data_IF_106369398749
#
_entry.id   IF_106369398749
#
_cell.length_a   1.000
_cell.length_b   1.000
_cell.length_c   1.000
_cell.angle_alpha   90.00
_cell.angle_beta   90.00
_cell.angle_gamma   90.00
#
_symmetry.space_group_name_H-M   'P 1'
#
loop_
_entity.id
_entity.type
_entity.pdbx_description
1 polymer ?
#
# COMPACT_ATOMS: atom_id res chain seq x y z
N UNK A 1 -1.94 -15.37 10.26
CA UNK A 1 -3.04 -14.32 9.27
C UNK A 1 -2.31 -13.15 9.34
N UNK A 2 -1.79 -12.17 10.17
CA UNK A 2 -1.22 -11.03 10.22
C UNK A 2 0.22 -10.96 9.51
N UNK A 3 0.83 -12.11 9.90
CA UNK A 3 2.32 -12.38 10.02
C UNK A 3 3.14 -12.87 8.10
N UNK A 4 1.83 -13.44 7.83
CA UNK A 4 2.13 -13.71 6.56
C UNK A 4 1.96 -13.06 5.42
N UNK A 5 0.86 -12.10 5.56
CA UNK A 5 0.70 -10.87 4.80
C UNK A 5 2.08 -9.72 4.84
N UNK A 6 2.40 -9.52 6.47
CA UNK A 6 3.35 -8.54 6.34
C UNK A 6 4.84 -9.33 5.79
N UNK A 7 4.92 -10.44 5.21
CA UNK A 7 6.46 -11.33 5.23
C UNK A 7 6.19 -11.34 3.68
N UNK A 8 4.88 -11.57 3.01
CA UNK A 8 4.75 -11.49 1.30
C UNK A 8 4.31 -9.63 1.16
N UNK A 9 3.97 -8.54 1.71
CA UNK A 9 4.22 -7.51 1.42
C UNK A 9 5.54 -6.71 1.37
N UNK A 10 6.53 -7.44 2.57
CA UNK A 10 8.16 -7.01 2.17
C UNK A 10 9.00 -7.55 1.15
N UNK A 11 8.31 -8.79 1.12
CA UNK A 11 9.06 -9.16 -0.16
C UNK A 11 8.86 -8.85 -1.60
N UNK A 12 7.90 -8.36 -2.08
CA UNK A 12 7.15 -8.00 -2.88
C UNK A 12 7.61 -6.11 -2.88
N UNK A 13 7.62 -5.73 -2.09
CA UNK A 13 8.40 -4.10 -2.08
C UNK A 13 9.82 -4.31 -2.39
N UNK A 14 10.54 -5.39 -1.44
CA UNK A 14 12.09 -5.34 -1.51
C UNK A 14 12.31 -5.92 -3.00
N UNK A 15 11.45 -6.72 -3.42
CA UNK A 15 11.58 -7.23 -5.34
C UNK A 15 11.13 -6.00 -6.24
N UNK A 16 10.48 -5.37 -5.75
CA UNK A 16 9.86 -4.01 -7.00
C UNK A 16 10.45 -3.03 -6.91
N UNK A 17 11.54 -2.64 -5.22
CA UNK A 17 12.55 -1.36 -5.10
C UNK A 17 13.75 -2.18 -5.84
N UNK A 18 14.36 -3.27 -6.10
CA UNK A 18 15.34 -3.51 -6.78
C UNK A 18 14.56 -3.22 -8.24
N UNK A 19 13.56 -3.63 -9.12
CA UNK A 19 13.47 -3.45 -9.81
C UNK A 19 13.22 -2.10 -10.54
N UNK A 20 12.48 -1.05 -9.73
CA UNK A 20 12.26 0.20 -10.44
C UNK A 20 13.65 1.06 -9.42
N UNK A 21 14.39 1.14 -8.16
CA UNK A 21 15.26 1.67 -7.58
C UNK A 21 14.74 2.90 -6.71
N UNK A 22 13.59 2.81 -7.29
CA UNK A 22 12.64 4.09 -6.38
C UNK A 22 11.96 3.55 -5.16
N UNK A 23 11.81 3.55 -4.11
CA UNK A 23 11.36 3.25 -3.23
C UNK A 23 9.71 3.50 -3.11
N UNK A 24 9.54 4.38 -3.52
CA UNK A 24 8.31 5.43 -3.64
C UNK A 24 7.03 5.10 -4.60
N UNK A 25 7.51 4.65 -5.70
CA UNK A 25 7.44 3.98 -7.12
C UNK A 25 6.98 2.16 -6.70
N UNK A 26 8.03 1.78 -6.27
CA UNK A 26 8.20 0.36 -5.58
C UNK A 26 6.89 -0.04 -4.60
N UNK A 27 6.70 0.90 -4.14
CA UNK A 27 5.41 0.99 -2.67
C UNK A 27 4.07 1.24 -3.69
N UNK A 28 3.71 2.35 -4.32
CA UNK A 28 2.74 2.41 -5.12
C UNK A 28 2.41 1.03 -5.83
N UNK A 29 3.40 0.73 -6.70
CA UNK A 29 3.39 -0.68 -7.63
C UNK A 29 2.83 -1.95 -6.40
N UNK A 30 3.35 -2.04 -5.62
CA UNK A 30 3.09 -3.17 -4.46
C UNK A 30 1.93 -3.14 -3.70
N UNK A 31 1.15 -1.11 -3.24
CA UNK A 31 -0.05 -1.14 -2.94
C UNK A 31 -1.10 -1.64 -3.87
N UNK A 32 -1.04 -0.98 -5.22
CA UNK A 32 -1.77 -1.56 -6.76
C UNK A 32 -1.90 -3.06 -6.79
N UNK A 33 -0.94 -3.67 -6.50
CA UNK A 33 -0.78 -5.52 -6.83
C UNK A 33 -1.54 -5.95 -5.99
N UNK A 34 -1.37 -5.53 -4.71
CA UNK A 34 -1.82 -6.30 -3.55
C UNK A 34 -3.12 -5.73 -3.14
N UNK A 35 -4.21 -4.88 -3.64
CA UNK A 35 -5.22 -4.31 -3.20
C UNK A 35 -6.19 -5.69 -4.45
N UNK A 36 -5.16 -5.18 -5.25
CA UNK A 36 -6.45 -6.02 -6.26
C UNK A 36 -6.35 -7.82 -6.02
N UNK A 37 -5.23 -7.96 -5.88
CA UNK A 37 -5.00 -9.78 -4.88
C UNK A 37 -5.87 -9.86 -4.03
N UNK A 38 -6.29 -8.93 -2.90
CA UNK A 38 -6.83 -8.96 -1.89
C UNK A 38 -8.69 -8.84 -2.38
N UNK A 39 -8.40 -8.05 -3.11
CA UNK A 39 -10.10 -8.51 -3.89
C UNK A 39 -11.04 -9.62 -4.46
N UNK A 40 -9.99 -10.49 -5.11
CA UNK A 40 -9.93 -11.72 -5.62
C UNK A 40 -10.01 -12.57 -4.68
N UNK A 41 -9.15 -12.42 -3.90
CA UNK A 41 -9.37 -13.48 -2.07
C UNK A 41 -10.63 -13.67 -1.82
N UNK A 42 -10.58 -12.38 -1.49
CA UNK A 42 -12.02 -11.46 -1.14
C UNK A 42 -13.24 -12.42 -1.39
N UNK A 43 -13.59 -11.92 -3.08
CA UNK A 43 -14.85 -12.87 -3.85
C UNK A 43 -14.89 -13.88 -3.43
N UNK A 44 -13.59 -14.87 -3.61
CA UNK A 44 -13.73 -15.59 -3.76
C UNK A 44 -14.04 -16.86 -2.03
N UNK A 45 -13.59 -16.11 -1.19
CA UNK A 45 -14.11 -16.12 0.98
C UNK A 45 -15.96 -15.56 0.52
N UNK A 46 -16.45 -14.82 -0.20
CA UNK A 46 -17.61 -14.76 -0.19
C UNK A 46 -18.68 -15.68 -1.19
N UNK A 47 -17.73 -16.25 -2.25
CA UNK A 47 -18.13 -17.45 -2.95
C UNK A 47 -18.29 -18.32 -2.00
N UNK A 48 -17.05 -18.65 -1.71
CA UNK A 48 -17.43 -20.23 -0.74
C UNK A 48 -18.27 -20.42 0.19
N UNK A 49 -18.30 -19.33 0.91
CA UNK A 49 -19.45 -18.96 2.07
C UNK A 49 -20.87 -18.84 1.75
N UNK A 50 -21.06 -18.33 0.36
CA UNK A 50 -22.20 -18.46 -0.03
C UNK A 50 -22.63 -19.50 -0.59
N UNK A 51 -21.98 -20.45 -0.79
CA UNK A 51 -22.54 -22.06 -0.99
C UNK A 51 -23.16 -22.80 0.65
N UNK A 52 -22.72 -22.19 1.88
CA UNK A 52 -23.50 -22.62 3.01
C UNK A 52 -24.13 -22.04 3.49
N UNK A 53 -24.51 -20.99 2.54
CA UNK A 53 -26.04 -19.77 2.82
C UNK A 53 -26.91 -20.88 2.17
N UNK A 54 -27.07 -21.68 1.11
CA UNK A 54 -27.40 -22.43 0.25
C UNK A 54 -27.96 -23.90 1.28
N UNK A 55 -27.54 -24.13 2.72
CA UNK A 55 -27.42 -25.43 3.03
C UNK A 55 -29.46 -25.86 3.65
N UNK A 56 -29.91 -27.22 3.50
CA UNK A 56 -31.22 -26.82 3.95
C UNK A 56 -31.31 -26.77 5.58
N UNK A 57 -30.06 -27.19 6.23
CA UNK A 57 -30.42 -26.64 7.77
C UNK A 57 -29.89 -25.49 8.04
N UNK A 58 -30.82 -24.97 8.97
CA UNK A 58 -31.01 -23.57 9.40
C UNK A 58 -29.83 -23.12 10.29
N UNK A 59 -29.41 -24.09 11.09
CA UNK A 59 -27.93 -23.96 11.63
C UNK A 59 -27.38 -23.08 11.14
N UNK A 60 -26.46 -23.71 10.08
CA UNK A 60 -26.01 -24.04 8.90
C UNK A 60 -25.88 -22.79 8.20
N UNK A 61 -27.09 -22.34 7.67
CA UNK A 61 -27.26 -21.40 7.01
C UNK A 61 -27.14 -20.01 7.64
N UNK A 62 -27.88 -19.96 9.01
CA UNK A 62 -27.40 -18.93 10.03
C UNK A 62 -25.99 -18.48 10.41
N UNK A 63 -25.11 -19.65 10.31
CA UNK A 63 -23.70 -19.51 10.68
C UNK A 63 -22.78 -18.81 8.94
N UNK A 64 -23.33 -19.38 8.33
CA UNK A 64 -23.04 -18.91 7.15
C UNK A 64 -22.97 -17.29 6.79
N UNK A 65 -24.14 -16.61 6.77
CA UNK A 65 -24.75 -15.53 6.36
C UNK A 65 -24.19 -14.56 7.89
N UNK A 66 -24.03 -14.88 8.95
CA UNK A 66 -22.66 -14.24 10.11
C UNK A 66 -21.17 -14.21 9.76
N UNK A 67 -20.74 -15.40 9.05
CA UNK A 67 -19.52 -15.40 8.11
C UNK A 67 -19.48 -14.27 7.26
N UNK A 68 -20.16 -14.59 6.48
CA UNK A 68 -20.70 -13.59 5.39
C UNK A 68 -20.25 -12.15 5.35
N UNK A 69 -21.35 -11.73 6.55
CA UNK A 69 -21.30 -10.76 7.18
C UNK A 69 -20.08 -10.06 7.37
N UNK A 70 -19.31 -11.08 8.39
CA UNK A 70 -18.15 -10.54 8.95
C UNK A 70 -16.87 -10.42 8.05
N UNK A 71 -16.62 -11.13 6.96
CA UNK A 71 -15.85 -11.30 5.91
C UNK A 71 -15.68 -9.91 5.19
N UNK A 72 -17.33 -9.80 4.65
CA UNK A 72 -17.31 -8.07 3.95
C UNK A 72 -17.43 -6.90 4.95
N UNK A 73 -17.57 -7.10 6.14
CA UNK A 73 -17.20 -6.30 7.38
C UNK A 73 -15.52 -6.30 7.52
N UNK A 74 -14.53 -7.00 7.28
CA UNK A 74 -13.20 -7.80 7.57
C UNK A 74 -12.51 -6.77 5.74
N UNK A 75 -13.26 -7.55 5.22
CA UNK A 75 -12.98 -6.27 3.53
C UNK A 75 -12.54 -4.78 3.38
N UNK A 76 -14.21 -4.15 4.45
CA UNK A 76 -14.33 -2.91 4.27
C UNK A 76 -13.02 -2.57 4.96
N UNK A 77 -12.72 -2.80 6.20
CA UNK A 77 -12.19 -2.42 7.15
C UNK A 77 -10.56 -2.60 6.48
N UNK A 78 -10.21 -3.46 5.64
CA UNK A 78 -8.77 -3.71 5.10
C UNK A 78 -8.69 -2.45 3.92
N UNK A 79 -9.75 -2.28 3.48
CA UNK A 79 -9.58 -1.19 2.15
C UNK A 79 -10.07 -0.05 3.15
N UNK A 80 -10.42 0.35 4.20
CA UNK A 80 -10.30 1.73 4.72
C UNK A 80 -9.14 2.05 5.28
N UNK A 81 -8.50 0.79 6.12
CA UNK A 81 -7.53 0.76 6.73
C UNK A 81 -5.89 1.11 5.10
N UNK A 82 -6.05 1.02 4.16
CA UNK A 82 -5.24 0.70 3.38
C UNK A 82 -5.63 1.68 2.32
N UNK A 83 -6.82 2.38 2.25
CA UNK A 83 -6.62 3.91 1.73
C UNK A 83 -6.37 5.00 2.31
N UNK A 84 -6.47 4.76 3.85
CA UNK A 84 -5.74 5.74 5.11
C UNK A 84 -4.42 5.64 4.67
N UNK A 85 -3.78 4.51 4.76
CA UNK A 85 -2.41 3.99 4.72
C UNK A 85 -1.65 4.80 3.65
N UNK A 86 -2.39 4.77 2.04
CA UNK A 86 -2.21 5.53 0.97
C UNK A 86 -2.09 6.67 1.12
N UNK A 87 -3.05 7.27 1.53
CA UNK A 87 -3.30 8.82 1.70
C UNK A 87 -1.99 9.68 2.90
N UNK A 88 -1.78 8.43 3.76
CA UNK A 88 -1.27 9.06 4.38
C UNK A 88 0.25 9.14 4.07
N UNK A 89 0.75 7.74 3.15
CA UNK A 89 2.07 8.18 2.56
C UNK A 89 2.42 8.85 1.17
N UNK A 90 0.71 9.46 0.41
CA UNK A 90 1.27 10.12 -0.67
C UNK A 90 0.95 11.74 0.14
N UNK A 91 0.53 12.21 1.43
CA UNK A 91 0.84 13.38 1.96
C UNK A 91 2.06 13.32 2.29
N UNK A 92 2.66 12.75 3.28
CA UNK A 92 4.37 12.45 3.16
C UNK A 92 5.30 12.72 1.98
N UNK A 93 4.77 12.26 0.87
CA UNK A 93 5.51 12.08 -0.70
C UNK A 93 5.63 13.81 -0.98
N UNK A 94 4.30 14.51 -0.99
CA UNK A 94 4.71 15.90 -1.64
C UNK A 94 5.65 16.51 -0.47
N UNK A 95 5.72 16.45 0.82
CA UNK A 95 6.30 17.23 1.47
C UNK A 95 7.81 16.65 1.41
N UNK A 96 8.09 15.79 1.37
CA UNK A 96 9.42 15.36 0.99
C UNK A 96 10.10 15.56 -0.36
N UNK A 97 9.17 15.42 -1.67
CA UNK A 97 9.99 16.21 -2.72
C UNK A 97 9.98 17.37 -2.75
N UNK A 98 9.14 18.47 -1.95
CA UNK A 98 9.41 19.53 -1.73
C UNK A 98 10.55 20.12 -1.21
N UNK A 99 10.56 19.38 -0.18
CA UNK A 99 12.21 19.45 0.79
C UNK A 99 13.21 19.20 0.11
N UNK A 100 13.53 18.21 -0.66
CA UNK A 100 14.56 17.66 -1.40
C UNK A 100 15.01 18.79 -2.61
N UNK A 101 13.71 19.19 -3.59
CA UNK A 101 13.84 20.48 -4.69
C UNK A 101 14.39 21.48 -4.28
N UNK A 102 14.18 22.45 -2.71
CA UNK A 102 14.62 23.23 -2.01
C UNK A 102 15.67 22.88 -1.22
N UNK A 103 16.39 22.41 -1.05
CA UNK A 103 17.53 21.67 -0.41
C UNK A 103 18.74 22.04 -1.91
N UNK A 104 18.31 21.20 -2.63
CA UNK A 104 18.95 21.20 -4.14
C UNK A 104 19.35 22.31 -4.71
N UNK A 105 18.42 23.35 -4.99
CA UNK A 105 18.25 24.49 -5.29
C UNK A 105 19.31 25.31 -4.50
N UNK A 106 19.14 25.29 -2.96
CA UNK A 106 20.13 25.60 -1.38
C UNK A 106 21.47 25.61 -2.28
N UNK A 107 21.89 23.96 -1.92
CA UNK A 107 23.12 23.42 -2.80
C UNK A 107 23.32 23.90 -4.01
N UNK A 108 23.16 24.23 -5.12
CA UNK A 108 23.21 24.87 -6.15
C UNK A 108 23.66 26.26 -6.17
N UNK A 109 23.21 26.82 -5.39
CA UNK A 109 23.02 28.16 -5.20
C UNK A 109 24.69 28.60 -4.18
N UNK A 110 24.73 27.53 -3.30
CA UNK A 110 26.49 27.56 -2.32
C UNK A 110 27.22 27.65 -3.23
N UNK A 111 26.86 26.36 -4.52
CA UNK A 111 28.20 25.96 -5.20
C UNK A 111 29.07 26.95 -5.97
N UNK A 112 28.06 27.42 -6.62
CA UNK A 112 27.85 28.62 -7.47
C UNK A 112 28.80 29.63 -6.89
N UNK A 113 28.11 30.47 -5.45
CA UNK A 113 28.91 30.99 -5.10
C UNK A 113 30.20 30.93 -4.68
N UNK A 114 30.55 29.69 -4.29
CA UNK A 114 32.48 29.47 -3.71
C UNK A 114 33.10 28.98 -4.97
N UNK A 115 32.35 28.94 -6.32
CA UNK A 115 33.29 29.06 -7.48
C UNK A 115 33.49 30.66 -7.99
N UNK A 116 32.97 31.57 -7.53
CA UNK A 116 33.13 33.17 -7.68
C UNK A 116 34.32 33.67 -6.87
N UNK A 117 34.78 32.80 -5.47
CA UNK A 117 35.57 33.27 -4.71
C UNK A 117 37.20 32.80 -5.21
N UNK A 118 36.61 31.80 -5.48
CA UNK A 118 38.13 31.18 -6.05
C UNK A 118 38.52 31.19 -7.50
N UNK A 119 37.69 31.96 -8.17
CA UNK A 119 38.40 32.09 -9.52
C UNK A 119 38.77 34.06 -10.00
N UNK A 120 38.99 34.74 -8.30
CA UNK A 120 38.87 35.88 -8.88
C UNK A 120 40.34 36.50 -7.95
N UNK A 121 41.18 35.64 -8.21
CA UNK A 121 42.45 35.67 -7.69
C UNK A 121 43.76 35.38 -8.72
#
# INVERSE_FOLDING_TARGET
MGSEYAILMMERFYEELHNVGDPYEALAITANRIGSALMASGMTVVFGFAALIASPFNIIGNFGLVTVLSVIFALITTFIVFVVLMIRMEIQREVIENAKQELKKAMALINNHSRRRVNGN
#
